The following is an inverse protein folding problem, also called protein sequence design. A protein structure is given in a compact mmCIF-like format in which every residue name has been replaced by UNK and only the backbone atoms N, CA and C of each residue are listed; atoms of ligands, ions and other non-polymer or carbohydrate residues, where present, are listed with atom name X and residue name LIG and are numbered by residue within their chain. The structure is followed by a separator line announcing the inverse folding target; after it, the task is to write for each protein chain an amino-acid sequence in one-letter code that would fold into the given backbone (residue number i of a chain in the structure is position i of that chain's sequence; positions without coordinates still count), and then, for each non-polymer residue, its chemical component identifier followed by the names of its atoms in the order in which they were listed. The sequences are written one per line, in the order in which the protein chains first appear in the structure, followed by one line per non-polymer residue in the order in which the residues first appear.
data_IF_855904206093
#
_entry.id   IF_855904206093
#
_cell.length_a   1.000
_cell.length_b   1.000
_cell.length_c   1.000
_cell.angle_alpha   90.00
_cell.angle_beta   90.00
_cell.angle_gamma   90.00
#
_symmetry.space_group_name_H-M   'P 1'
#
loop_
_entity.id
_entity.type
_entity.pdbx_description
1 polymer ?
#
# COMPACT_ATOMS: atom_id res chain seq x y z
N UNK A 1 30.79 -8.14 -22.27
CA UNK A 1 30.53 -7.12 -21.13
C UNK A 1 29.12 -6.86 -20.33
N UNK A 2 29.92 -6.88 -19.20
CA UNK A 2 29.46 -7.09 -17.65
C UNK A 2 27.89 -6.74 -16.76
N UNK A 3 26.56 -7.15 -17.48
CA UNK A 3 25.36 -6.68 -17.36
C UNK A 3 25.15 -7.13 -16.07
N UNK A 4 25.74 -7.67 -14.96
CA UNK A 4 25.68 -8.18 -13.77
C UNK A 4 25.59 -7.01 -12.48
N UNK A 5 26.12 -5.85 -13.34
CA UNK A 5 26.18 -4.87 -11.91
C UNK A 5 24.85 -4.21 -11.35
N UNK A 6 23.71 -4.33 -12.54
CA UNK A 6 22.54 -3.94 -12.16
C UNK A 6 21.43 -4.38 -11.37
N UNK A 7 21.41 -5.74 -11.27
CA UNK A 7 20.91 -6.52 -10.76
C UNK A 7 20.97 -6.58 -9.28
N UNK A 8 22.11 -6.55 -8.88
CA UNK A 8 22.58 -6.57 -7.01
C UNK A 8 22.64 -5.14 -6.75
N UNK A 9 22.35 -3.97 -7.29
CA UNK A 9 22.33 -2.60 -7.53
C UNK A 9 20.67 -2.21 -6.53
N UNK A 10 19.86 -3.16 -7.79
CA UNK A 10 18.77 -2.78 -7.69
C UNK A 10 17.93 -3.26 -6.08
N UNK A 11 18.69 -4.80 -6.02
CA UNK A 11 18.07 -5.49 -4.92
C UNK A 11 18.40 -4.75 -3.69
N UNK A 12 19.37 -3.78 -3.40
CA UNK A 12 19.91 -3.26 -2.38
C UNK A 12 19.10 -1.87 -2.38
N UNK A 13 18.84 -1.36 -3.49
CA UNK A 13 18.03 0.25 -3.45
C UNK A 13 16.34 -0.27 -3.03
N UNK A 14 15.96 -1.38 -3.28
CA UNK A 14 14.16 -1.35 -2.25
C UNK A 14 14.71 -1.62 -0.56
N UNK A 15 15.95 -2.60 -0.27
CA UNK A 15 16.18 -2.65 0.76
C UNK A 15 16.38 -1.04 1.65
N UNK A 16 17.32 -0.43 0.95
CA UNK A 16 17.33 1.05 1.19
C UNK A 16 16.19 1.81 1.40
N UNK A 17 14.95 1.59 0.52
CA UNK A 17 14.12 2.48 0.40
C UNK A 17 13.17 2.50 1.90
N UNK A 18 12.88 0.75 2.33
CA UNK A 18 12.84 0.28 3.49
C UNK A 18 13.15 0.82 4.67
N UNK A 19 14.27 1.00 4.62
CA UNK A 19 15.70 1.64 5.46
C UNK A 19 15.29 2.91 5.90
N UNK A 20 14.94 3.35 4.57
CA UNK A 20 14.11 4.89 5.09
C UNK A 20 12.67 5.27 5.32
N UNK A 21 11.92 5.02 4.91
CA UNK A 21 10.82 4.34 5.34
C UNK A 21 10.87 4.45 6.75
N UNK A 22 11.47 3.74 7.44
CA UNK A 22 11.54 2.84 8.79
C UNK A 22 12.11 4.22 9.67
N UNK A 23 13.04 5.01 9.30
CA UNK A 23 13.83 6.53 9.58
C UNK A 23 12.46 7.40 9.34
N UNK A 24 11.51 6.71 8.73
CA UNK A 24 10.46 8.22 9.14
C UNK A 24 10.71 9.33 7.45
N UNK A 25 12.04 8.87 6.69
CA UNK A 25 12.34 9.42 5.23
C UNK A 25 12.09 9.06 4.50
N UNK A 26 10.48 9.80 4.38
CA UNK A 26 9.15 9.08 3.65
C UNK A 26 9.87 9.74 1.84
N UNK A 27 10.26 10.33 1.75
CA UNK A 27 10.77 11.85 0.47
C UNK A 27 12.24 10.21 -0.21
N UNK A 28 13.29 10.45 0.75
CA UNK A 28 14.08 9.51 0.38
C UNK A 28 13.86 7.98 0.04
N UNK A 29 12.46 7.16 0.42
CA UNK A 29 12.50 6.30 0.11
C UNK A 29 11.31 6.07 -0.76
N UNK A 30 10.73 6.83 -1.50
CA UNK A 30 9.71 7.55 -2.73
C UNK A 30 10.81 7.30 -3.97
N UNK A 31 12.08 8.64 -3.72
CA UNK A 31 12.80 8.29 -4.56
C UNK A 31 13.42 6.76 -5.05
N UNK A 32 14.20 6.17 -3.68
CA UNK A 32 14.86 4.57 -4.35
C UNK A 32 13.36 3.67 -4.72
N UNK A 33 12.03 3.71 -4.54
CA UNK A 33 11.24 2.86 -4.84
C UNK A 33 10.75 3.62 -6.32
N UNK A 34 10.82 4.82 -6.96
CA UNK A 34 10.51 4.72 -8.34
C UNK A 34 11.90 4.70 -8.97
N UNK A 35 13.00 5.09 -8.37
CA UNK A 35 14.06 4.52 -9.59
C UNK A 35 13.78 3.03 -9.38
N UNK A 36 13.70 2.00 -8.34
CA UNK A 36 13.28 0.74 -8.85
C UNK A 36 12.48 -0.32 -9.54
N UNK A 37 11.40 1.09 -9.10
CA UNK A 37 10.40 0.49 -10.17
C UNK A 37 10.12 0.88 -11.83
N UNK A 38 11.22 1.69 -12.19
CA UNK A 38 11.99 1.77 -13.37
C UNK A 38 12.42 1.06 -14.13
N UNK A 39 13.16 0.06 -13.37
CA UNK A 39 13.43 -1.25 -14.22
C UNK A 39 12.75 -2.27 -13.57
N UNK A 40 12.04 -2.22 -12.46
CA UNK A 40 11.19 -3.73 -12.19
C UNK A 40 9.61 -3.05 -12.10
N UNK A 41 8.91 -2.38 -13.44
CA UNK A 41 7.54 -1.78 -13.19
C UNK A 41 6.41 -3.35 -12.50
N UNK A 42 7.19 -4.36 -12.61
CA UNK A 42 5.58 -5.23 -11.79
C UNK A 42 5.82 -5.91 -10.70
N UNK A 43 7.14 -4.89 -9.74
CA UNK A 43 6.97 -5.98 -9.16
C UNK A 43 6.49 -5.67 -7.41
N UNK A 44 5.94 -6.57 -6.74
CA UNK A 44 4.55 -6.06 -6.14
C UNK A 44 5.29 -5.82 -4.92
N UNK A 45 5.93 -5.93 -4.06
CA UNK A 45 6.86 -5.43 -2.84
C UNK A 45 7.52 -4.03 -3.27
N UNK A 46 7.74 -3.69 -4.53
CA UNK A 46 8.01 -2.48 -4.31
C UNK A 46 6.77 -1.45 -4.50
N UNK A 47 5.68 -1.77 -5.30
CA UNK A 47 4.36 -1.03 -5.55
C UNK A 47 3.78 -0.64 -4.36
N UNK A 48 3.67 -1.94 -3.26
CA UNK A 48 3.12 -1.48 -2.37
C UNK A 48 3.98 -0.53 -1.27
N UNK A 49 5.26 -0.82 -1.21
CA UNK A 49 6.15 0.22 -0.61
C UNK A 49 5.65 1.47 -1.08
N UNK A 50 5.37 1.31 -2.34
CA UNK A 50 5.07 2.70 -2.93
C UNK A 50 3.48 3.14 -2.77
N UNK A 51 2.43 2.61 -2.48
CA UNK A 51 1.28 2.48 -1.94
C UNK A 51 1.28 2.79 -0.45
N UNK A 52 2.28 2.19 0.36
CA UNK A 52 2.41 2.63 1.75
C UNK A 52 2.96 3.90 2.06
N UNK A 53 4.23 4.70 1.37
CA UNK A 53 4.13 5.69 0.88
C UNK A 53 3.44 6.81 0.75
N UNK A 54 2.55 6.15 -0.28
CA UNK A 54 1.20 8.06 -0.65
C UNK A 54 0.39 7.37 0.59
N UNK A 55 -0.05 6.47 1.30
CA UNK A 55 -0.77 6.49 2.38
C UNK A 55 0.22 7.14 3.20
N UNK A 56 0.85 7.30 3.70
CA UNK A 56 1.94 8.03 4.84
C UNK A 56 2.25 9.38 4.55
N UNK A 57 2.26 9.99 2.89
CA UNK A 57 1.93 10.87 2.30
C UNK A 57 0.89 11.89 2.73
N UNK A 58 -0.37 11.18 3.02
CA UNK A 58 -1.46 11.92 3.19
C UNK A 58 -2.57 12.05 1.43
N UNK A 59 -1.74 11.01 0.70
CA UNK A 59 -2.52 10.62 -0.47
C UNK A 59 -2.92 9.16 -0.57
N UNK A 60 -4.06 9.14 -0.31
CA UNK A 60 -4.65 7.30 0.07
C UNK A 60 -4.98 7.26 -1.02
N UNK A 61 -6.28 8.09 -1.97
CA UNK A 61 -6.23 7.41 -2.99
C UNK A 61 -4.88 6.90 -4.37
N UNK A 62 -4.65 7.68 -4.49
CA UNK A 62 -2.79 7.13 -4.80
C UNK A 62 -2.79 5.72 -4.43
N UNK A 63 -2.46 5.55 -2.72
CA UNK A 63 -2.72 4.17 -2.61
C UNK A 63 -3.13 3.33 -2.95
N UNK A 64 -4.73 3.18 -2.82
CA UNK A 64 -5.78 2.76 -3.41
C UNK A 64 -5.50 2.18 -4.54
N UNK A 65 -4.89 3.12 -5.60
CA UNK A 65 -5.04 2.78 -6.85
C UNK A 65 -3.60 1.96 -7.49
N UNK A 66 -2.54 2.08 -6.94
CA UNK A 66 -1.35 0.65 -6.34
C UNK A 66 -2.06 -0.15 -6.20
N UNK A 67 -2.94 -0.08 -4.90
CA UNK A 67 -3.04 -1.75 -4.55
C UNK A 67 -4.26 -2.50 -5.56
N UNK A 68 -4.64 -1.59 -6.17
CA UNK A 68 -5.64 -1.89 -7.06
C UNK A 68 -5.59 -2.51 -8.69
N UNK A 69 -4.13 -1.91 -9.08
CA UNK A 69 -2.81 -2.33 -9.89
C UNK A 69 -2.42 -4.13 -9.61
N UNK A 70 -2.13 -3.80 -8.23
CA UNK A 70 -1.43 -5.23 -8.00
C UNK A 70 -2.26 -6.64 -7.51
N UNK A 71 -3.92 -5.78 -7.19
CA UNK A 71 -4.78 -7.35 -7.75
C UNK A 71 -5.37 -7.38 -8.85
N UNK A 72 -5.14 -6.44 -9.69
CA UNK A 72 -5.68 -6.74 -10.89
C UNK A 72 -4.25 -7.82 -11.81
N UNK A 73 -3.45 -7.93 -11.34
CA UNK A 73 -2.55 -8.83 -11.28
C UNK A 73 -1.97 -10.20 -11.20
N UNK A 74 -2.66 -10.08 -9.80
CA UNK A 74 -2.40 -11.02 -8.35
C UNK A 74 -4.02 -11.59 -8.02
N UNK A 75 -5.26 -11.45 -8.51
CA UNK A 75 -6.48 -11.80 -8.22
C UNK A 75 -6.74 -12.53 -6.93
N UNK A 76 -5.82 -13.58 -6.82
CA UNK A 76 -5.78 -14.50 -5.70
C UNK A 76 -5.40 -14.51 -4.32
N UNK A 77 -4.36 -12.85 -4.35
CA UNK A 77 -4.10 -12.43 -3.20
C UNK A 77 -4.92 -11.83 -2.27
N UNK A 78 -5.86 -12.63 -1.19
CA UNK A 78 -6.53 -12.17 -0.30
C UNK A 78 -6.41 -11.13 0.47
N UNK A 79 -5.01 -10.90 0.81
CA UNK A 79 -4.48 -9.93 1.43
C UNK A 79 -4.48 -8.97 0.84
N UNK A 80 -4.59 -8.40 -0.90
CA UNK A 80 -4.64 -7.22 -1.24
C UNK A 80 -5.79 -6.84 -1.27
N UNK A 81 -6.89 -7.73 -1.47
CA UNK A 81 -8.43 -7.10 -1.07
C UNK A 81 -8.77 -6.81 0.32
N UNK A 82 -8.30 -7.78 1.59
CA UNK A 82 -8.26 -6.92 2.75
C UNK A 82 -7.26 -5.30 2.92
N UNK A 83 -6.30 -4.86 2.03
CA UNK A 83 -5.74 -4.08 2.39
C UNK A 83 -6.52 -3.01 1.49
N UNK A 84 -6.97 -3.41 0.30
CA UNK A 84 -7.91 -2.07 -0.23
C UNK A 84 -8.95 -2.19 0.76
N UNK A 85 -9.51 -3.09 1.17
CA UNK A 85 -11.24 -2.76 2.12
C UNK A 85 -10.66 -1.61 3.15
N UNK A 86 -8.92 -1.69 3.45
CA UNK A 86 -8.92 -1.32 5.36
C UNK A 86 -8.50 0.76 4.58
N UNK A 87 -7.98 0.26 3.15
CA UNK A 87 -7.56 1.93 2.21
C UNK A 87 -8.63 2.41 1.90
N UNK A 88 -10.11 1.82 1.88
CA UNK A 88 -11.09 2.28 1.07
C UNK A 88 -12.17 1.62 1.76
N UNK A 89 -12.48 2.61 3.07
CA UNK A 89 -13.59 2.18 3.88
C UNK A 89 -15.14 2.63 3.56
N UNK A 90 -14.83 3.27 2.00
CA UNK A 90 -16.04 3.85 1.92
C UNK A 90 -16.83 3.30 0.50
N UNK A 91 -15.89 2.07 -0.10
CA UNK A 91 -15.60 1.52 -1.46
C UNK A 91 -16.88 0.19 -0.99
N UNK A 92 -17.93 0.53 -1.71
CA UNK A 92 -19.33 -0.32 -1.39
C UNK A 92 -19.01 -1.68 -2.09
N UNK A 93 -17.83 -2.77 -1.51
CA UNK A 93 -17.79 -3.63 -1.73
C UNK A 93 -17.77 -4.63 -1.03
N UNK A 94 -18.75 -5.22 -0.72
CA UNK A 94 -18.80 -6.77 0.20
C UNK A 94 -19.70 -6.38 2.02
N UNK A 95 -19.92 -5.56 2.55
CA UNK A 95 -21.22 -5.61 3.06
C UNK A 95 -22.46 -6.34 3.11
N UNK A 96 -22.00 -8.00 2.75
CA UNK A 96 -23.23 -8.98 2.97
C UNK A 96 -23.39 -9.02 4.35
N UNK A 97 -24.66 -8.87 4.40
CA UNK A 97 -25.97 -9.01 5.48
C UNK A 97 -25.67 -8.47 6.85
N UNK A 98 -25.99 -6.87 7.24
CA UNK A 98 -26.56 -6.69 8.58
C UNK A 98 -28.11 -6.15 8.66
N UNK A 99 -29.08 -6.63 8.52
CA UNK A 99 -30.26 -6.06 8.49
C UNK A 99 -30.21 -5.21 10.13
N UNK A 100 -30.12 -3.58 9.95
CA UNK A 100 -30.45 -2.84 10.85
C UNK A 100 -32.14 -2.63 11.00
N UNK A 101 -32.63 -2.40 11.53
CA UNK A 101 -34.01 -2.06 12.14
C UNK A 101 -33.58 -1.21 13.17
N UNK A 102 -34.39 -0.19 12.88
CA UNK A 102 -34.73 1.35 13.74
C UNK A 102 -33.69 2.23 13.81
N UNK A 103 -33.59 3.32 13.25
CA UNK A 103 -34.78 4.82 13.67
C UNK A 103 -34.28 5.49 14.46
N UNK A 104 -34.39 6.57 14.18
CA UNK A 104 -34.10 7.92 14.89
C UNK A 104 -32.40 7.89 15.61
N UNK A 105 -31.84 9.39 15.72
CA UNK A 105 -32.25 10.96 15.26
C UNK A 105 -30.98 11.13 15.20
N UNK A 106 -30.82 12.87 14.64
CA UNK A 106 -29.02 13.26 14.40
C UNK A 106 -29.14 14.26 15.15
N UNK A 107 -27.79 14.13 15.49
CA UNK A 107 -26.17 15.23 16.21
C UNK A 107 -24.94 15.20 15.67
N UNK A 108 -25.25 16.71 15.32
CA UNK A 108 -24.08 16.91 14.89
C UNK A 108 -22.54 17.35 15.69
N UNK A 109 -21.56 17.75 15.53
CA UNK A 109 -20.43 18.36 16.28
C UNK A 109 -18.83 17.04 16.80
N UNK A 110 -17.93 18.32 15.97
CA UNK A 110 -16.42 17.94 16.44
C UNK A 110 -15.74 17.05 16.20
N UNK A 111 -14.77 17.71 15.85
CA UNK A 111 -13.23 17.19 15.52
C UNK A 111 -12.64 15.60 14.79
N UNK A 112 -12.98 15.55 13.69
CA UNK A 112 -12.23 14.53 13.04
C UNK A 112 -10.48 15.29 13.26
N UNK A 113 -9.99 14.90 14.25
CA UNK A 113 -8.67 14.27 14.56
C UNK A 113 -8.66 13.31 13.54
N UNK A 114 -7.70 13.41 12.45
CA UNK A 114 -7.31 12.18 11.62
C UNK A 114 -6.92 11.07 12.25
N UNK A 115 -7.90 10.35 12.51
CA UNK A 115 -8.13 8.85 12.70
C UNK A 115 -7.19 8.17 11.39
N UNK A 116 -6.23 8.44 10.65
CA UNK A 116 -5.28 7.66 9.84
C UNK A 116 -5.57 6.07 11.04
N UNK A 117 -6.66 5.52 10.33
CA UNK A 117 -6.48 4.00 10.27
C UNK A 117 -5.28 3.33 10.72
N UNK A 118 -4.71 3.06 11.38
CA UNK A 118 -3.08 2.06 11.26
C UNK A 118 -3.22 0.50 10.48
N UNK A 119 -3.37 1.52 8.95
CA UNK A 119 -3.25 0.63 8.07
C UNK A 119 -1.94 -0.28 7.92
N UNK A 120 -2.06 -1.28 8.74
CA UNK A 120 -0.31 -1.83 8.81
C UNK A 120 -0.06 -2.04 7.55
N UNK A 121 0.72 -2.28 6.92
CA UNK A 121 1.48 -2.61 5.58
C UNK A 121 1.73 -3.96 6.01
N UNK A 122 1.21 -4.91 6.08
CA UNK A 122 2.14 -6.21 6.42
C UNK A 122 2.67 -6.77 5.21
N UNK A 123 3.64 -6.00 4.93
CA UNK A 123 4.95 -6.52 3.46
C UNK A 123 4.97 -7.75 3.64
N UNK A 124 5.33 -8.09 4.81
CA UNK A 124 5.78 -9.62 5.39
C UNK A 124 4.82 -10.72 5.53
N UNK A 125 3.36 -10.09 5.71
CA UNK A 125 2.21 -11.16 4.92
C UNK A 125 1.91 -11.51 3.58
N UNK A 126 3.00 -10.80 2.61
CA UNK A 126 3.44 -11.22 1.27
C UNK A 126 4.24 -11.94 1.12
N UNK A 127 3.92 -13.56 1.73
CA UNK A 127 5.20 -14.54 1.50
C UNK A 127 4.98 -14.56 0.34
N UNK A 128 6.19 -14.76 -0.14
CA UNK A 128 6.46 -15.04 -1.71
C UNK A 128 6.29 -14.04 -2.92
N UNK A 129 7.33 -13.64 -3.23
CA UNK A 129 8.31 -13.35 -4.51
C UNK A 129 9.82 -13.20 -4.46
N UNK A 130 10.18 -14.14 -3.99
CA UNK A 130 11.12 -13.83 -4.00
C UNK A 130 12.10 -15.64 -4.68
N UNK A 131 11.42 -15.15 -6.31
CA UNK A 131 11.43 -16.50 -7.17
C UNK A 131 12.27 -15.54 -8.67
#
# INVERSE_FOLDING_TARGET
MTDSGSSETLHQDLKKAEAAKDKGSIGEAFELVVQYLGDNPIQPRARLLLAELFYRGGCPEIAVEEVRKLRARFPNRESLGRLLEALDPLSPSNTSDKPIPGSAEPHSTVAEGSVIAQVEFELDDIELLDE
#
